data_IF_114788151733
#
_entry.id   IF_114788151733
#
_cell.length_a   1.000
_cell.length_b   1.000
_cell.length_c   1.000
_cell.angle_alpha   90.00
_cell.angle_beta   90.00
_cell.angle_gamma   90.00
#
_symmetry.space_group_name_H-M   'P 1'
#
loop_
_entity.id
_entity.type
_entity.pdbx_description
1 polymer ?
#
# COMPACT_ATOMS: atom_id res chain seq x y z
N UNK A 1 4.34 -24.43 -10.49
CA UNK A 1 4.09 -22.73 -9.86
C UNK A 1 2.99 -21.81 -10.59
N UNK A 2 2.31 -21.11 -9.18
CA UNK A 2 1.12 -19.91 -10.25
C UNK A 2 1.96 -18.94 -10.78
N UNK A 3 1.20 -18.56 -12.06
CA UNK A 3 1.84 -17.15 -13.02
C UNK A 3 1.11 -16.37 -12.26
N UNK A 4 1.87 -15.39 -11.82
CA UNK A 4 1.45 -14.18 -11.20
C UNK A 4 1.51 -12.67 -12.00
N UNK A 5 0.12 -11.97 -12.28
CA UNK A 5 0.27 -10.95 -12.83
C UNK A 5 0.41 -9.49 -12.10
N UNK A 6 1.28 -8.10 -12.29
CA UNK A 6 1.51 -7.42 -11.17
C UNK A 6 0.80 -6.01 -12.44
N UNK A 7 -0.14 -5.63 -11.53
CA UNK A 7 -0.21 -3.96 -11.77
C UNK A 7 -0.15 -3.40 -10.66
N UNK A 8 0.74 -1.92 -11.31
CA UNK A 8 1.26 -1.03 -10.21
C UNK A 8 2.73 -1.70 -10.03
N UNK A 9 3.44 -2.13 -10.09
CA UNK A 9 4.94 -2.74 -10.09
C UNK A 9 5.66 -1.75 -9.78
N UNK A 10 5.96 -0.96 -10.22
CA UNK A 10 7.19 -0.05 -10.21
C UNK A 10 7.06 1.18 -9.21
N UNK A 11 5.87 0.86 -8.13
CA UNK A 11 5.86 1.62 -6.91
C UNK A 11 5.95 0.80 -5.67
N UNK A 12 6.08 1.58 -4.85
CA UNK A 12 6.86 0.98 -3.34
C UNK A 12 6.11 -0.09 -3.15
N UNK A 13 5.05 -0.14 -2.72
CA UNK A 13 4.57 -1.64 -2.29
C UNK A 13 4.80 -2.78 -3.69
N UNK A 14 4.50 -2.64 -4.77
CA UNK A 14 5.08 -3.44 -5.98
C UNK A 14 5.87 -3.68 -6.41
N UNK A 15 6.56 -2.92 -6.36
CA UNK A 15 8.36 -3.12 -6.37
C UNK A 15 8.82 -4.49 -5.61
N UNK A 16 8.18 -4.47 -4.07
CA UNK A 16 8.73 -4.92 -3.04
C UNK A 16 7.92 -6.20 -3.68
N UNK A 17 6.57 -6.08 -3.87
CA UNK A 17 5.57 -7.74 -4.42
C UNK A 17 6.76 -8.11 -5.46
N UNK A 18 7.16 -7.69 -6.42
CA UNK A 18 7.91 -8.19 -7.95
C UNK A 18 8.82 -8.52 -7.05
N UNK A 19 9.83 -7.94 -6.84
CA UNK A 19 10.93 -8.77 -5.96
C UNK A 19 11.29 -9.89 -5.57
N UNK A 20 10.13 -9.90 -4.54
CA UNK A 20 10.00 -11.14 -3.67
C UNK A 20 9.09 -12.28 -4.42
N UNK A 21 8.36 -12.19 -5.88
CA UNK A 21 7.88 -12.96 -6.64
C UNK A 21 8.93 -13.60 -7.12
N UNK A 22 10.17 -12.73 -7.88
CA UNK A 22 10.76 -13.56 -8.59
C UNK A 22 11.71 -13.86 -7.41
N UNK A 23 12.20 -13.57 -6.23
CA UNK A 23 12.94 -13.91 -5.48
C UNK A 23 12.38 -15.65 -5.09
N UNK A 24 11.43 -15.87 -5.01
CA UNK A 24 10.39 -16.86 -5.05
C UNK A 24 10.52 -18.32 -6.07
N UNK A 25 11.20 -17.75 -7.31
CA UNK A 25 11.13 -18.18 -8.31
C UNK A 25 9.59 -18.44 -9.24
N UNK A 26 8.59 -17.55 -8.44
CA UNK A 26 7.47 -17.11 -9.36
C UNK A 26 7.47 -16.60 -10.59
N UNK A 27 6.95 -17.38 -11.49
CA UNK A 27 7.16 -16.69 -13.18
C UNK A 27 5.96 -15.34 -13.10
N UNK A 28 6.07 -13.84 -13.07
CA UNK A 28 6.00 -12.81 -12.97
C UNK A 28 5.68 -11.58 -14.26
N UNK A 29 4.18 -11.44 -14.62
CA UNK A 29 4.95 -10.31 -15.54
C UNK A 29 3.90 -9.37 -14.77
N UNK A 30 4.83 -8.17 -15.41
CA UNK A 30 4.34 -6.84 -14.91
C UNK A 30 3.60 -5.84 -16.22
N UNK A 31 2.72 -5.15 -15.68
CA UNK A 31 2.01 -4.10 -16.30
C UNK A 31 2.62 -2.72 -16.39
N UNK A 32 3.86 -2.16 -17.28
CA UNK A 32 4.43 -0.67 -16.38
C UNK A 32 4.28 0.28 -17.95
N UNK A 33 4.03 1.30 -17.58
CA UNK A 33 4.15 2.36 -18.49
C UNK A 33 5.66 2.83 -19.13
N UNK A 34 7.05 2.43 -18.50
CA UNK A 34 8.36 3.22 -18.60
C UNK A 34 8.62 1.70 -18.45
N UNK A 35 8.91 0.40 -19.30
CA UNK A 35 10.05 -0.75 -19.27
C UNK A 35 11.11 -0.41 -18.91
N UNK A 36 11.94 0.90 -18.92
CA UNK A 36 13.48 1.10 -18.94
C UNK A 36 13.20 0.83 -17.32
N UNK A 37 12.43 2.12 -16.51
CA UNK A 37 12.32 1.64 -15.38
C UNK A 37 12.16 0.30 -15.00
N UNK A 38 11.13 -0.98 -15.40
CA UNK A 38 10.80 -1.91 -15.06
C UNK A 38 12.43 -2.85 -14.99
N UNK A 39 13.02 -2.64 -15.62
CA UNK A 39 14.72 -2.97 -16.16
C UNK A 39 15.16 -2.84 -15.02
N UNK A 40 15.38 -1.26 -14.96
CA UNK A 40 16.44 -0.61 -13.76
C UNK A 40 16.24 -1.38 -12.56
N UNK A 41 14.64 -1.71 -12.52
CA UNK A 41 14.29 -2.16 -10.53
C UNK A 41 14.47 -3.51 -10.61
N UNK A 42 14.22 -4.31 -11.33
CA UNK A 42 14.16 -5.71 -11.19
C UNK A 42 15.56 -6.63 -12.33
N UNK A 43 16.14 -5.91 -13.14
CA UNK A 43 17.48 -6.63 -13.96
C UNK A 43 16.29 -7.71 -14.75
N UNK A 44 17.73 -8.16 -15.27
CA UNK A 44 16.88 -9.34 -16.36
C UNK A 44 16.95 -11.17 -15.35
N UNK A 45 15.69 -11.58 -15.85
CA UNK A 45 15.22 -12.36 -15.74
C UNK A 45 14.47 -13.44 -16.46
N UNK A 46 14.62 -14.58 -16.47
CA UNK A 46 13.53 -15.47 -17.34
C UNK A 46 12.16 -15.54 -16.71
N UNK A 47 12.13 -15.47 -15.55
CA UNK A 47 11.26 -15.33 -14.94
C UNK A 47 10.00 -13.92 -15.12
N UNK A 48 10.19 -13.03 -15.20
CA UNK A 48 10.27 -11.81 -15.25
C UNK A 48 9.64 -11.61 -16.72
N UNK A 49 8.54 -11.11 -17.19
CA UNK A 49 8.00 -10.20 -17.97
C UNK A 49 7.59 -9.13 -18.32
N UNK A 50 8.18 -8.01 -19.09
CA UNK A 50 7.72 -6.90 -19.00
C UNK A 50 6.88 -6.50 -19.93
N UNK A 51 5.19 -6.12 -19.78
CA UNK A 51 4.67 -5.98 -20.77
C UNK A 51 4.01 -4.17 -20.69
N UNK A 52 4.43 -3.52 -21.90
CA UNK A 52 4.47 -1.90 -21.68
C UNK A 52 2.83 -1.70 -22.07
N UNK A 53 2.15 -0.85 -21.05
CA UNK A 53 0.85 -0.26 -21.30
C UNK A 53 0.46 0.33 -19.62
N UNK A 54 -0.53 0.98 -20.26
CA UNK A 54 -1.11 1.88 -18.39
C UNK A 54 -2.75 1.79 -18.73
N UNK A 55 -3.53 2.07 -17.61
CA UNK A 55 -4.72 1.58 -16.96
C UNK A 55 -5.56 2.67 -18.30
N UNK A 56 -5.13 3.69 -18.89
CA UNK A 56 -6.02 4.39 -20.07
C UNK A 56 -6.31 3.21 -21.49
N UNK A 57 -5.72 2.59 -21.50
CA UNK A 57 -6.05 1.07 -22.27
C UNK A 57 -5.60 0.19 -21.74
N UNK A 58 -7.13 -1.23 -21.87
CA UNK A 58 -6.86 -2.55 -21.59
C UNK A 58 -6.07 -3.33 -22.55
N UNK A 59 -5.75 -2.85 -23.89
CA UNK A 59 -5.30 -4.08 -25.00
C UNK A 59 -4.33 -4.46 -24.55
N UNK A 60 -3.68 -3.87 -23.94
CA UNK A 60 -1.76 -4.47 -23.97
C UNK A 60 -2.12 -5.61 -22.28
N UNK A 61 -3.25 -5.45 -21.59
CA UNK A 61 -3.35 -6.20 -20.10
C UNK A 61 -4.35 -7.59 -20.80
N UNK A 62 -5.16 -6.99 -21.65
CA UNK A 62 -6.08 -8.23 -22.31
C UNK A 62 -5.15 -9.11 -22.94
N UNK A 63 -4.33 -9.11 -24.19
CA UNK A 63 -3.44 -9.67 -24.59
C UNK A 63 -2.40 -10.25 -23.86
N UNK A 64 -2.17 -10.17 -22.82
CA UNK A 64 -1.40 -10.71 -22.24
C UNK A 64 -1.21 -11.46 -20.56
N UNK A 65 -2.76 -11.10 -20.23
CA UNK A 65 -3.30 -11.71 -19.07
C UNK A 65 -3.60 -12.92 -19.31
N UNK A 66 -3.69 -13.96 -20.35
CA UNK A 66 -4.23 -15.18 -20.33
C UNK A 66 -3.22 -16.01 -20.26
N UNK A 67 -3.21 -17.01 -19.37
CA UNK A 67 -2.47 -18.39 -18.71
C UNK A 67 -1.66 -17.86 -17.48
N UNK A 68 -2.16 -16.57 -16.72
CA UNK A 68 -1.99 -16.41 -15.43
C UNK A 68 -3.14 -17.04 -14.73
N UNK A 69 -2.67 -17.44 -13.25
CA UNK A 69 -3.70 -17.96 -12.21
C UNK A 69 -3.64 -16.66 -11.05
N UNK A 70 -2.94 -15.56 -11.10
CA UNK A 70 -3.31 -14.61 -9.81
C UNK A 70 -2.89 -13.26 -10.77
N UNK A 71 -3.50 -12.31 -9.96
CA UNK A 71 -3.85 -10.33 -10.53
C UNK A 71 -3.32 -10.20 -9.20
N UNK A 72 -2.40 -9.25 -8.62
CA UNK A 72 -1.86 -8.73 -8.03
C UNK A 72 -2.01 -6.71 -8.41
N UNK A 73 -3.50 -6.23 -7.78
CA UNK A 73 -3.81 -4.79 -7.96
C UNK A 73 -3.56 -3.49 -6.95
N UNK A 74 -2.64 -2.51 -7.17
CA UNK A 74 -2.39 -1.72 -7.13
C UNK A 74 -2.34 -0.33 -7.85
N UNK A 75 -3.56 0.10 -7.81
CA UNK A 75 -4.04 1.31 -8.57
C UNK A 75 -3.47 2.95 -7.83
N UNK A 76 -2.57 3.89 -8.26
CA UNK A 76 -2.90 5.09 -7.62
C UNK A 76 -3.92 6.31 -8.50
N UNK A 77 -4.19 6.84 -7.99
CA UNK A 77 -5.70 8.05 -8.07
C UNK A 77 -6.71 7.58 -7.63
N UNK A 78 -7.43 8.40 -6.86
CA UNK A 78 -8.87 7.79 -6.09
C UNK A 78 -9.91 7.95 -7.50
N UNK A 79 -10.11 8.69 -8.04
CA UNK A 79 -11.04 9.26 -9.35
C UNK A 79 -11.50 7.81 -9.67
N UNK A 80 -10.72 7.23 -10.65
CA UNK A 80 -10.72 6.55 -11.56
C UNK A 80 -10.49 5.11 -11.10
N UNK A 81 -9.85 5.06 -9.81
CA UNK A 81 -9.76 3.66 -8.64
C UNK A 81 -10.86 2.69 -8.73
N UNK A 82 -12.12 2.57 -8.89
CA UNK A 82 -12.97 1.72 -8.87
C UNK A 82 -13.45 1.07 -10.17
N UNK A 83 -13.30 2.31 -11.09
CA UNK A 83 -13.11 2.12 -12.08
C UNK A 83 -12.18 1.00 -12.62
N UNK A 84 -11.00 1.56 -12.67
CA UNK A 84 -9.32 0.68 -13.69
C UNK A 84 -9.59 -0.73 -12.40
N UNK A 85 -10.10 -0.48 -11.56
CA UNK A 85 -9.95 -1.80 -10.69
C UNK A 85 -10.80 -2.56 -11.34
N UNK A 86 -12.02 -2.61 -10.82
CA UNK A 86 -13.24 -3.36 -11.36
C UNK A 86 -12.91 -4.04 -12.89
N UNK A 87 -12.65 -2.89 -13.96
CA UNK A 87 -12.44 -3.48 -15.40
C UNK A 87 -11.07 -4.51 -15.91
N UNK A 88 -9.90 -4.21 -14.63
CA UNK A 88 -9.13 -5.21 -14.63
C UNK A 88 -9.29 -6.63 -14.11
N UNK A 89 -10.27 -6.35 -12.78
CA UNK A 89 -10.31 -7.74 -12.05
C UNK A 89 -11.65 -8.85 -13.32
N UNK A 90 -12.55 -8.37 -13.95
CA UNK A 90 -13.24 -8.67 -14.68
C UNK A 90 -12.82 -8.84 -15.84
N UNK A 91 -11.74 -8.65 -16.79
CA UNK A 91 -10.77 -9.00 -17.64
C UNK A 91 -10.33 -10.27 -17.14
N UNK A 92 -9.43 -10.37 -16.26
CA UNK A 92 -8.94 -11.05 -15.43
C UNK A 92 -9.61 -12.38 -15.06
N UNK A 93 -10.69 -12.53 -14.74
CA UNK A 93 -11.39 -13.46 -14.52
C UNK A 93 -12.09 -14.05 -15.40
N UNK A 94 -12.46 -13.45 -16.42
CA UNK A 94 -12.92 -14.23 -17.75
C UNK A 94 -11.43 -14.50 -19.01
N UNK A 95 -10.35 -14.11 -18.36
CA UNK A 95 -9.91 -14.68 -18.64
C UNK A 95 -8.75 -16.15 -18.09
N UNK A 96 -9.58 -16.47 -17.21
CA UNK A 96 -9.36 -17.42 -16.30
C UNK A 96 -8.44 -17.66 -14.72
N UNK A 97 -8.02 -16.29 -14.74
CA UNK A 97 -7.33 -15.71 -13.18
C UNK A 97 -8.49 -16.29 -12.01
N UNK A 98 -7.82 -16.79 -11.32
CA UNK A 98 -8.80 -17.75 -10.38
C UNK A 98 -8.63 -16.84 -8.99
N UNK A 99 -8.02 -15.93 -8.73
CA UNK A 99 -7.68 -14.69 -7.21
C UNK A 99 -7.25 -14.10 -7.80
N UNK A 100 -7.78 -12.72 -7.30
CA UNK A 100 -7.42 -11.11 -7.26
C UNK A 100 -6.83 -10.81 -5.86
N UNK A 101 -5.54 -10.19 -5.41
CA UNK A 101 -5.23 -9.48 -4.43
C UNK A 101 -5.16 -8.21 -5.15
N UNK A 102 -5.77 -7.50 -3.75
CA UNK A 102 -5.83 -6.36 -3.83
C UNK A 102 -5.58 -5.33 -3.28
N UNK A 103 -4.86 -4.08 -2.92
CA UNK A 103 -4.47 -3.49 -2.21
C UNK A 103 -5.38 -2.42 -1.84
N UNK A 104 -6.23 -2.31 -0.62
CA UNK A 104 -7.44 -1.68 -0.84
C UNK A 104 -6.93 -0.82 0.61
N UNK A 105 -7.78 -0.32 1.79
CA UNK A 105 -7.11 0.89 2.35
C UNK A 105 -8.04 0.34 3.76
N UNK A 106 -7.97 0.39 5.23
CA UNK A 106 -8.31 0.00 5.96
C UNK A 106 -9.60 1.73 6.28
N UNK A 107 -9.77 2.39 6.01
CA UNK A 107 -10.87 3.29 6.35
C UNK A 107 -12.02 2.78 5.18
N UNK A 108 -12.22 1.33 4.37
CA UNK A 108 -13.46 0.64 3.86
C UNK A 108 -13.94 0.49 5.08
N UNK A 109 -13.59 -0.03 6.33
CA UNK A 109 -14.32 -0.19 7.36
C UNK A 109 -14.84 0.72 8.43
N UNK A 110 -14.84 1.84 7.89
CA UNK A 110 -15.00 2.86 8.49
C UNK A 110 -16.64 3.28 8.13
N UNK A 111 -17.79 4.54 8.07
CA UNK A 111 -19.09 4.80 7.43
C UNK A 111 -18.67 4.96 6.53
N UNK A 112 -20.07 4.84 5.60
CA UNK A 112 -19.74 4.87 3.81
C UNK A 112 -19.78 6.25 3.62
N UNK A 113 -19.25 6.94 2.28
CA UNK A 113 -19.03 8.16 2.33
C UNK A 113 -18.21 9.24 3.12
N UNK A 114 -17.48 8.21 4.10
CA UNK A 114 -16.53 8.94 5.04
C UNK A 114 -15.97 10.42 4.83
N UNK A 115 -15.05 10.22 3.29
CA UNK A 115 -14.14 11.22 2.72
C UNK A 115 -13.93 9.97 1.68
N UNK A 116 -13.38 10.92 0.05
CA UNK A 116 -12.87 10.28 -0.73
C UNK A 116 -11.87 9.18 -1.28
N UNK A 117 -10.96 8.74 0.15
CA UNK A 117 -10.05 7.87 0.09
C UNK A 117 -11.10 6.51 0.53
N UNK A 118 -11.97 6.63 1.69
CA UNK A 118 -12.67 5.54 1.93
C UNK A 118 -13.62 5.34 0.32
N UNK A 119 -14.23 5.77 0.51
CA UNK A 119 -15.84 6.17 -1.05
C UNK A 119 -14.47 5.21 -2.16
N UNK A 120 -13.72 5.65 -2.66
CA UNK A 120 -12.78 5.29 -3.98
C UNK A 120 -12.53 3.72 -3.54
N UNK A 121 -11.80 3.27 -2.25
CA UNK A 121 -11.78 1.87 -1.74
C UNK A 121 -13.52 1.12 -1.95
N UNK A 122 -13.94 1.53 -0.90
CA UNK A 122 -15.20 1.13 -1.23
C UNK A 122 -16.02 0.56 -2.47
N UNK A 123 -16.36 1.55 -3.04
CA UNK A 123 -16.56 0.98 -4.24
C UNK A 123 -15.84 0.25 -5.11
N UNK A 124 -14.30 0.50 -5.14
CA UNK A 124 -13.42 -0.75 -5.74
C UNK A 124 -13.69 -2.06 -5.43
N UNK A 125 -13.86 -2.33 -4.05
CA UNK A 125 -14.06 -3.39 -3.36
C UNK A 125 -15.39 -4.00 -3.66
N UNK A 126 -16.90 -3.09 -3.96
CA UNK A 126 -17.65 -3.75 -3.44
C UNK A 126 -18.59 -4.46 -5.19
N UNK A 127 -17.36 -3.20 -6.14
CA UNK A 127 -17.86 -3.88 -7.57
C UNK A 127 -17.29 -4.54 -8.07
N UNK A 128 -15.95 -5.44 -7.73
CA UNK A 128 -14.93 -6.41 -7.37
C UNK A 128 -15.93 -7.60 -7.12
N UNK A 129 -16.23 -7.38 -5.95
CA UNK A 129 -17.35 -8.63 -5.03
C UNK A 129 -17.86 -8.74 -5.97
N UNK A 130 -18.92 -7.42 -6.41
CA UNK A 130 -20.22 -8.07 -6.94
C UNK A 130 -20.34 -8.41 -8.67
N UNK A 131 -18.74 -8.49 -8.72
CA UNK A 131 -18.90 -9.35 -10.16
C UNK A 131 -19.36 -11.07 -10.52
N UNK A 132 -20.30 -10.73 -11.77
CA UNK A 132 -20.53 -12.38 -11.48
C UNK A 132 -19.73 -13.30 -12.06
N UNK A 133 -19.42 -14.33 -12.09
CA UNK A 133 -19.15 -15.92 -12.04
C UNK A 133 -17.42 -15.24 -11.95
N UNK A 134 -16.74 -14.15 -10.93
CA UNK A 134 -15.40 -14.10 -10.02
C UNK A 134 -15.06 -15.51 -9.86
N UNK A 135 -13.87 -15.12 -9.64
CA UNK A 135 -12.93 -16.05 -8.38
C UNK A 135 -12.86 -15.21 -7.42
N UNK A 136 -11.31 -16.12 -6.27
CA UNK A 136 -11.37 -15.46 -5.28
C UNK A 136 -11.29 -14.45 -4.83
N UNK A 137 -11.18 -13.22 -4.35
CA UNK A 137 -10.75 -11.88 -4.16
C UNK A 137 -10.03 -11.19 -3.22
N UNK A 138 -9.20 -11.36 -2.46
CA UNK A 138 -8.57 -10.89 -1.17
C UNK A 138 -8.24 -9.46 -1.62
N UNK A 139 -9.21 -8.96 -0.73
CA UNK A 139 -8.84 -7.86 0.07
C UNK A 139 -7.82 -7.32 1.09
N UNK A 140 -6.64 -6.63 0.91
CA UNK A 140 -5.56 -6.13 1.82
C UNK A 140 -5.58 -4.55 2.38
N UNK A 141 -6.19 -4.30 3.57
CA UNK A 141 -7.20 -2.78 4.25
C UNK A 141 -5.81 -2.32 5.34
N UNK A 142 -4.33 -1.46 4.60
CA UNK A 142 -3.71 -1.13 5.54
C UNK A 142 -4.05 0.08 5.54
N UNK A 143 -3.53 0.28 7.05
CA UNK A 143 -3.61 1.86 7.49
C UNK A 143 -2.75 2.35 7.54
N UNK A 144 -2.49 3.39 7.75
CA UNK A 144 -1.20 4.34 7.62
C UNK A 144 0.38 3.58 7.40
N UNK A 145 1.13 4.15 6.19
CA UNK A 145 2.17 3.56 6.13
C UNK A 145 3.51 4.29 6.71
N UNK A 146 4.54 3.75 7.19
CA UNK A 146 5.98 3.97 7.56
C UNK A 146 6.45 5.12 6.59
N UNK A 147 5.79 4.29 5.27
CA UNK A 147 6.34 5.59 4.16
C UNK A 147 6.18 6.65 4.14
N UNK A 148 5.25 6.73 4.54
CA UNK A 148 4.89 8.03 4.87
C UNK A 148 5.19 9.45 5.67
N UNK A 149 6.29 9.07 6.31
CA UNK A 149 7.44 9.77 7.31
C UNK A 149 8.45 10.22 6.10
N UNK A 150 8.30 9.94 4.79
CA UNK A 150 8.91 10.36 3.88
C UNK A 150 8.30 11.83 2.86
N UNK A 151 6.71 11.83 3.47
CA UNK A 151 5.87 13.34 2.84
C UNK A 151 6.11 14.52 3.90
N UNK A 152 7.52 14.71 4.09
CA UNK A 152 8.15 15.77 5.29
C UNK A 152 8.72 15.30 6.27
N UNK A 153 8.57 14.37 7.58
CA UNK A 153 9.23 14.23 8.70
C UNK A 153 11.00 14.11 7.96
N UNK A 154 11.65 13.31 7.37
CA UNK A 154 12.10 13.20 6.84
C UNK A 154 13.24 14.81 6.45
N UNK A 155 12.61 15.70 5.73
CA UNK A 155 13.17 16.72 6.26
C UNK A 155 12.79 17.87 6.88
N UNK A 156 12.19 18.03 7.96
CA UNK A 156 11.98 18.47 9.09
C UNK A 156 13.19 17.93 10.27
N UNK A 157 12.98 16.23 10.10
CA UNK A 157 13.64 15.18 11.14
C UNK A 157 15.45 16.05 10.96
N UNK A 158 15.61 16.11 9.14
CA UNK A 158 17.31 16.32 8.87
C UNK A 158 17.38 17.45 9.55
N UNK A 159 16.77 18.78 9.21
CA UNK A 159 17.32 20.41 9.28
C UNK A 159 16.58 20.67 11.18
N UNK A 160 16.11 20.23 11.44
CA UNK A 160 15.09 21.18 12.93
C UNK A 160 15.07 19.86 13.84
N UNK A 161 15.48 18.63 13.87
CA UNK A 161 15.26 17.60 14.97
C UNK A 161 14.32 17.46 14.91
N UNK A 162 13.06 17.74 14.12
CA UNK A 162 11.54 17.87 14.67
C UNK A 162 10.59 16.84 13.92
N UNK A 163 9.42 16.43 13.88
CA UNK A 163 8.76 15.81 13.18
C UNK A 163 7.73 16.52 13.66
N UNK A 164 6.42 17.32 12.84
CA UNK A 164 5.50 18.01 12.64
C UNK A 164 4.23 17.72 12.34
N UNK A 165 3.02 17.56 12.95
CA UNK A 165 1.82 17.21 13.16
C UNK A 165 1.17 18.02 13.97
N UNK A 166 -0.07 18.02 12.83
CA UNK A 166 -1.86 18.68 14.06
C UNK A 166 -2.29 17.89 14.90
N UNK A 167 -1.71 16.26 15.38
CA UNK A 167 -2.57 15.87 16.44
C UNK A 167 -1.86 15.94 17.21
N UNK A 168 -2.63 15.52 18.44
CA UNK A 168 -2.28 15.69 20.34
C UNK A 168 -0.78 15.13 20.22
N UNK A 169 -0.04 15.06 20.99
CA UNK A 169 1.11 14.26 20.91
C UNK A 169 1.07 13.28 21.41
N UNK A 170 0.35 12.66 22.39
CA UNK A 170 0.00 11.73 22.85
C UNK A 170 -0.88 10.45 21.68
N UNK A 171 -2.16 11.26 21.29
CA UNK A 171 -2.72 10.89 20.15
C UNK A 171 -2.11 9.67 19.24
N UNK A 172 -2.96 8.32 19.48
CA UNK A 172 -2.31 7.23 18.50
C UNK A 172 -3.09 7.10 17.27
N UNK A 173 -2.49 6.94 16.79
CA UNK A 173 -2.72 6.46 15.34
C UNK A 173 -2.18 4.88 14.69
N UNK A 174 -3.24 4.37 13.71
CA UNK A 174 -3.03 3.12 13.26
C UNK A 174 -1.83 2.75 12.44
N UNK A 175 -0.55 2.30 12.55
CA UNK A 175 0.25 2.20 11.32
C UNK A 175 0.42 0.67 10.61
N UNK A 176 1.19 0.56 9.93
CA UNK A 176 1.83 -0.83 8.99
C UNK A 176 2.94 -0.31 8.09
N UNK A 177 4.09 -1.07 7.86
CA UNK A 177 4.80 -1.18 6.82
C UNK A 177 5.00 -1.50 5.65
N UNK A 178 5.32 -0.88 4.76
CA UNK A 178 4.67 -1.62 3.14
C UNK A 178 5.61 -2.90 3.11
N UNK A 179 6.13 -3.52 3.71
CA UNK A 179 7.13 -4.38 3.84
C UNK A 179 6.43 -5.24 3.58
N UNK A 180 5.15 -5.37 4.94
CA UNK A 180 4.35 -6.10 5.54
C UNK A 180 3.20 -6.32 4.66
N UNK A 181 2.75 -5.43 4.25
CA UNK A 181 1.76 -5.63 2.87
C UNK A 181 2.39 -6.23 1.52
N UNK A 182 3.42 -5.79 0.76
CA UNK A 182 4.11 -6.91 0.06
C UNK A 182 4.39 -8.20 0.21
N UNK A 183 4.68 -8.35 1.23
CA UNK A 183 5.19 -10.04 1.82
C UNK A 183 3.64 -10.54 1.94
N UNK A 184 2.36 -9.99 2.88
CA UNK A 184 1.18 -10.35 2.82
C UNK A 184 0.92 -11.16 1.48
N UNK A 185 1.01 -9.88 0.47
CA UNK A 185 0.01 -9.97 -0.66
C UNK A 185 0.71 -11.38 -1.56
N UNK A 186 2.14 -10.95 -1.62
CA UNK A 186 3.08 -12.50 -2.30
C UNK A 186 2.52 -13.69 -1.54
N UNK A 187 2.28 -14.05 0.27
CA UNK A 187 2.13 -15.36 0.76
C UNK A 187 1.13 -15.41 0.04
N UNK A 188 -0.08 -14.72 0.48
CA UNK A 188 -1.56 -14.85 -0.17
C UNK A 188 -1.54 -15.54 -1.80
N UNK A 189 -1.01 -14.96 -2.65
CA UNK A 189 -0.58 -15.40 -4.01
C UNK A 189 -0.07 -16.30 -4.55
N UNK A 190 0.91 -16.93 -3.17
CA UNK A 190 1.72 -18.38 -3.29
C UNK A 190 1.23 -19.43 -2.84
N UNK A 191 0.35 -19.09 -1.55
CA UNK A 191 -0.52 -20.46 -0.73
C UNK A 191 -1.46 -20.94 -1.94
N UNK A 192 -2.15 -22.17 -1.93
CA UNK A 192 -3.49 -22.39 -2.26
C UNK A 192 -4.67 -20.87 -2.27
N UNK A 193 -5.56 -21.13 -2.98
CA UNK A 193 -6.71 -20.11 -3.41
C UNK A 193 -7.49 -20.43 -1.84
N UNK A 194 -7.63 -21.82 -1.65
CA UNK A 194 -8.64 -22.17 -0.58
C UNK A 194 -8.55 -21.65 0.41
N UNK A 195 -7.10 -21.16 1.09
CA UNK A 195 -6.77 -20.71 2.20
C UNK A 195 -6.76 -18.97 2.54
N UNK A 196 -7.21 -18.71 1.23
CA UNK A 196 -7.53 -17.37 1.47
C UNK A 196 -8.51 -16.87 0.57
N UNK A 197 -10.03 -17.56 0.17
CA UNK A 197 -10.72 -17.54 -0.29
C UNK A 197 -11.41 -16.34 -0.01
N UNK A 198 -11.89 -15.15 -0.69
CA UNK A 198 -12.50 -14.10 -0.13
C UNK A 198 -12.17 -13.59 1.21
N UNK A 199 -10.62 -13.67 1.85
CA UNK A 199 -10.38 -13.03 2.32
C UNK A 199 -10.35 -11.69 2.69
N UNK A 200 -10.79 -11.08 3.59
CA UNK A 200 -10.09 -9.54 4.23
C UNK A 200 -8.80 -9.33 5.29
N UNK A 201 -8.10 -8.71 4.83
CA UNK A 201 -7.06 -8.28 6.40
C UNK A 201 -7.03 -6.97 6.32
N UNK A 202 -7.60 -6.35 7.69
CA UNK A 202 -7.41 -5.75 8.41
C UNK A 202 -5.47 -5.37 8.67
N UNK A 203 -4.83 -4.94 8.38
CA UNK A 203 -3.28 -4.91 8.29
C UNK A 203 -3.15 -3.27 9.42
N UNK A 204 -3.00 -3.13 10.39
CA UNK A 204 -2.32 -2.50 11.61
C UNK A 204 -1.43 -3.45 12.35
N UNK A 205 -0.10 -3.01 12.14
CA UNK A 205 0.81 -3.32 12.94
C UNK A 205 1.15 -3.06 14.17
N UNK A 206 0.98 -1.38 14.40
CA UNK A 206 1.23 -0.67 15.81
C UNK A 206 0.08 0.65 15.37
N UNK A 207 0.10 1.15 16.74
CA UNK A 207 -0.53 2.13 17.19
C UNK A 207 0.59 3.02 17.57
N UNK A 208 1.12 4.35 17.28
CA UNK A 208 1.93 5.12 17.30
C UNK A 208 1.22 6.54 17.32
N UNK A 209 1.90 7.32 18.77
CA UNK A 209 1.21 8.70 18.88
C UNK A 209 2.76 9.77 18.34
N UNK A 210 2.39 10.68 18.18
CA UNK A 210 3.32 11.58 17.77
C UNK A 210 4.79 11.19 18.70
N UNK A 211 4.56 11.57 19.89
CA UNK A 211 5.65 11.13 20.79
C UNK A 211 6.88 9.85 20.41
N UNK A 212 5.82 8.73 20.27
CA UNK A 212 6.18 7.10 19.77
C UNK A 212 6.59 7.72 18.87
N UNK A 213 6.85 7.88 17.93
CA UNK A 213 7.51 8.00 16.35
C UNK A 213 8.45 9.27 16.34
N UNK A 214 8.52 10.05 17.51
CA UNK A 214 10.05 11.02 17.41
C UNK A 214 11.12 10.23 18.62
N UNK A 215 10.10 9.35 19.88
CA UNK A 215 11.34 8.42 20.40
C UNK A 215 11.96 7.35 19.63
N UNK A 216 11.18 7.05 18.91
CA UNK A 216 11.64 5.48 18.07
C UNK A 216 12.58 6.30 16.59
N UNK A 217 13.25 7.34 16.02
CA UNK A 217 13.71 8.25 15.48
C UNK A 217 14.73 8.40 16.46
N UNK A 218 14.78 9.12 17.60
CA UNK A 218 15.66 9.61 18.73
C UNK A 218 16.71 8.45 19.04
N UNK A 219 16.07 7.41 19.54
CA UNK A 219 16.84 5.84 19.41
C UNK A 219 17.48 5.87 18.25
N UNK A 220 17.22 5.66 17.15
CA UNK A 220 17.72 5.17 15.63
C UNK A 220 19.04 6.13 15.49
N UNK A 221 19.11 7.81 15.90
CA UNK A 221 19.76 8.57 15.40
C UNK A 221 20.77 9.13 16.08
N UNK A 222 20.31 8.00 17.46
CA UNK A 222 21.40 8.55 18.25
C UNK A 222 21.66 10.06 19.09
N UNK A 223 20.75 10.97 18.51
CA UNK A 223 20.12 12.47 19.03
C UNK A 223 18.32 12.53 19.21
N UNK A 224 18.34 13.44 20.03
CA UNK A 224 16.74 14.15 20.72
C UNK A 224 15.79 14.80 19.44
N UNK A 225 15.27 13.47 19.07
CA UNK A 225 13.91 14.58 18.21
C UNK A 225 12.78 14.80 19.07
N UNK A 226 12.33 15.63 18.30
CA UNK A 226 10.83 16.03 19.30
C UNK A 226 9.61 16.06 18.05
N UNK A 227 8.85 15.83 18.72
CA UNK A 227 6.83 15.79 18.23
C UNK A 227 6.43 17.02 18.29
N UNK A 228 6.22 17.73 17.05
CA UNK A 228 5.67 19.58 18.23
C UNK A 228 3.97 19.66 17.12
N UNK A 229 3.15 19.90 17.98
CA UNK A 229 2.06 20.08 17.53
C UNK A 229 1.90 21.27 16.81
N UNK A 230 1.30 21.28 15.82
CA UNK A 230 1.01 22.43 14.89
C UNK A 230 -0.75 22.49 14.62
N UNK A 231 -1.05 23.95 14.34
CA UNK A 231 -2.56 24.22 13.96
C UNK A 231 -2.86 23.18 12.50
N UNK A 232 -3.69 22.94 12.41
CA UNK A 232 -4.52 22.04 11.67
C UNK A 232 -4.06 22.26 10.32
N UNK A 233 -4.59 24.17 10.27
CA UNK A 233 -4.69 24.93 8.99
C UNK A 233 -3.10 24.80 8.64
N UNK A 234 -2.32 24.97 9.56
CA UNK A 234 -0.51 25.05 9.11
C UNK A 234 -0.24 23.41 8.41
N UNK A 235 -0.73 22.55 9.19
CA UNK A 235 -0.54 21.30 8.18
C UNK A 235 -1.48 20.88 6.91
N UNK A 236 -1.98 21.42 7.27
CA UNK A 236 -2.97 21.53 5.48
C UNK A 236 -2.08 22.37 4.86
N UNK A 237 -1.54 23.39 4.85
CA UNK A 237 -1.09 24.47 3.96
C UNK A 237 0.75 23.57 3.47
N UNK A 238 0.92 23.22 4.33
CA UNK A 238 2.27 22.86 4.16
C UNK A 238 2.30 21.45 3.16
N UNK A 239 1.00 20.76 3.35
CA UNK A 239 0.82 19.94 2.20
C UNK A 239 0.49 20.06 0.94
N UNK A 240 -0.17 21.29 0.92
CA UNK A 240 -0.49 21.72 -0.46
C UNK A 240 1.07 22.64 -0.76
N UNK A 241 1.55 23.03 -0.23
CA UNK A 241 2.92 23.89 -0.53
C UNK A 241 4.12 22.95 -0.89
N UNK A 242 4.06 22.31 -0.05
CA UNK A 242 5.53 21.47 -0.21
C UNK A 242 5.46 20.07 -0.84
N UNK A 243 4.24 19.27 -0.50
CA UNK A 243 3.87 18.22 -1.10
C UNK A 243 3.05 18.27 -1.77
N UNK A 244 2.76 19.26 -2.90
CA UNK A 244 1.66 19.89 -3.86
C UNK A 244 0.83 19.07 -3.87
N UNK A 245 -0.53 18.04 -2.78
CA UNK A 245 -0.87 17.54 -3.12
C UNK A 245 -2.33 18.52 -2.99
N UNK A 246 -3.34 17.92 -3.52
CA UNK A 246 -4.77 18.36 -4.11
C UNK A 246 -5.60 18.71 -2.85
N UNK A 247 -5.99 19.75 -2.32
CA UNK A 247 -6.93 20.26 -1.40
C UNK A 247 -7.67 19.45 -0.74
N UNK A 248 -8.51 18.40 -1.82
CA UNK A 248 -9.73 17.10 -1.49
C UNK A 248 -9.14 15.86 -0.67
N UNK A 249 -7.32 15.88 -1.12
CA UNK A 249 -6.58 14.64 -1.00
C UNK A 249 -6.17 14.82 0.40
N UNK A 250 -5.59 16.25 0.81
CA UNK A 250 -5.08 16.80 1.86
C UNK A 250 -6.13 16.94 2.88
N UNK A 251 -7.52 17.33 2.89
CA UNK A 251 -8.23 17.10 3.72
C UNK A 251 -8.68 15.69 4.06
N UNK A 252 -9.08 15.13 3.40
CA UNK A 252 -9.52 13.34 3.65
C UNK A 252 -8.17 12.68 4.39
N UNK A 253 -6.97 13.02 3.54
CA UNK A 253 -6.14 12.48 5.06
C UNK A 253 -5.86 12.90 6.27
N UNK A 254 -6.21 14.23 6.53
CA UNK A 254 -5.74 14.76 7.88
C UNK A 254 -6.99 14.17 8.81
N UNK A 255 -7.88 14.26 8.09
CA UNK A 255 -9.62 13.57 8.69
C UNK A 255 -9.79 12.24 8.97
N UNK A 256 -9.08 11.23 8.17
CA UNK A 256 -8.77 9.92 7.78
C UNK A 256 -7.60 9.54 9.52
N UNK A 257 -6.73 10.19 9.68
CA UNK A 257 -5.87 9.93 10.35
C UNK A 257 -6.30 10.17 12.16
N UNK A 258 -7.51 11.37 12.21
CA UNK A 258 -8.14 11.44 13.68
C UNK A 258 -9.09 10.47 13.79
N UNK A 259 -10.11 10.20 12.77
CA UNK A 259 -10.95 9.41 12.86
C UNK A 259 -11.31 7.93 12.83
N UNK A 260 -10.20 7.31 12.89
CA UNK A 260 -10.61 5.82 12.98
C UNK A 260 -9.22 5.43 13.36
N UNK A 261 -9.15 5.27 15.08
CA UNK A 261 -8.34 4.08 15.56
C UNK A 261 -8.77 2.77 15.36
N UNK A 262 -7.84 2.53 14.05
CA UNK A 262 -8.00 0.91 14.14
C UNK A 262 -7.23 0.02 14.97
N UNK A 263 -7.47 -1.48 15.38
CA UNK A 263 -6.45 -1.64 16.69
C UNK A 263 -5.59 -2.90 15.65
N UNK A 264 -4.84 -3.22 16.48
CA UNK A 264 -3.61 -3.97 16.50
C UNK A 264 -4.37 -5.28 15.68
N UNK A 265 -3.97 -6.00 14.70
CA UNK A 265 -4.56 -6.76 14.26
C UNK A 265 -2.87 -7.47 14.44
N UNK A 266 -3.84 -8.93 15.52
CA UNK A 266 -3.21 -9.51 16.18
C UNK A 266 -2.63 -10.77 15.32
N UNK A 267 -3.71 -11.35 14.49
CA UNK A 267 -3.30 -12.00 13.19
C UNK A 267 -2.47 -12.15 12.62
N UNK A 268 -2.09 -10.49 12.36
CA UNK A 268 -1.23 -10.35 11.53
C UNK A 268 0.50 -11.29 11.56
N UNK A 269 0.77 -11.70 12.39
CA UNK A 269 2.28 -12.52 12.56
C UNK A 269 1.67 -14.03 12.06
N UNK A 270 0.18 -14.32 12.22
CA UNK A 270 0.29 -15.99 11.73
C UNK A 270 0.17 -15.59 10.10
N UNK A 271 -0.20 -14.80 9.45
CA UNK A 271 -0.75 -14.61 7.93
C UNK A 271 0.80 -13.96 7.09
N UNK A 272 1.54 -13.50 8.26
CA UNK A 272 2.98 -13.22 7.75
C UNK A 272 4.06 -14.21 7.88
N UNK A 273 3.75 -15.19 8.60
CA UNK A 273 4.79 -16.43 9.07
C UNK A 273 5.82 -15.88 9.51
N UNK A 274 5.91 -14.79 10.62
CA UNK A 274 6.70 -13.87 11.16
C UNK A 274 6.09 -12.39 11.84
N UNK A 275 7.17 -12.06 12.62
CA UNK A 275 6.31 -10.65 13.67
C UNK A 275 6.44 -9.46 12.42
N UNK A 276 5.20 -8.53 12.57
CA UNK A 276 5.17 -7.42 11.21
C UNK A 276 6.72 -7.05 11.70
N UNK A 277 6.90 -6.05 10.78
CA UNK A 277 8.38 -4.65 10.93
C UNK A 277 8.04 -3.89 12.04
N UNK A 278 8.30 -3.56 12.75
CA UNK A 278 8.41 -2.21 13.99
C UNK A 278 9.02 -0.93 13.16
N UNK A 279 8.36 -0.03 13.63
CA UNK A 279 8.54 1.68 13.17
C UNK A 279 10.22 1.35 13.28
N UNK A 280 10.58 1.07 14.57
CA UNK A 280 12.27 1.09 14.66
C UNK A 280 13.17 0.19 13.79
N UNK A 281 13.00 -0.96 13.27
CA UNK A 281 13.48 -1.86 11.80
C UNK A 281 13.37 -0.41 10.64
N UNK A 282 12.20 -0.07 10.82
CA UNK A 282 11.74 0.72 9.32
C UNK A 282 12.85 1.71 9.41
N UNK A 283 13.09 2.82 10.57
CA UNK A 283 13.72 3.69 10.58
C UNK A 283 15.01 3.15 10.37
N UNK A 284 15.43 2.11 10.99
CA UNK A 284 17.16 1.73 11.19
C UNK A 284 17.40 1.35 9.33
N UNK A 285 16.33 0.69 9.03
CA UNK A 285 17.05 0.56 7.19
C UNK A 285 16.63 1.98 6.60
N UNK A 286 16.23 2.84 6.94
CA UNK A 286 16.15 4.19 6.19
C UNK A 286 16.76 5.02 6.99
N UNK A 287 17.39 5.00 7.90
CA UNK A 287 18.26 6.31 8.62
C UNK A 287 19.51 7.18 7.62
N UNK A 288 19.36 6.95 6.50
CA UNK A 288 20.16 8.08 6.01
C UNK A 288 19.16 8.87 5.32
N UNK A 289 17.78 8.97 5.00
CA UNK A 289 17.15 9.82 4.54
C UNK A 289 16.85 10.45 5.88
N UNK A 290 16.87 10.33 6.82
CA UNK A 290 16.79 10.85 8.08
C UNK A 290 17.87 11.60 8.63
N UNK A 291 18.98 11.30 8.85
CA UNK A 291 20.22 11.64 8.85
C UNK A 291 21.12 12.92 8.47
#
# INVERSE_FOLDING_TARGET
MSKVYVLGATGGIGNQVVKELLGKGVPTTVLVRDPSKANSLFGESDKLNVVQGDYTSVDAFKSSIAGHERLFILVHGLEDMPKIKTTFAKIAYEAGVKQVVDVSGGAVSGAWRNNIITAAHYYAEKNIYELPNRGSYVALRPTAFFTNHFFGDHMTVKHKDTIFGPYDPEEKSSWVSTTDIAHLAVNVMTDPVEEHNDMVYDMTSARLSGNDRAAALSKVLGKEIKYVQIPFQDAHKNFIEHAHLPHRLVYAILESNAAMPFPVNRGLSTVLHREPETLEQWFTANKSAFA
#
